data_IF_199046491337
#
_entry.id   IF_199046491337
#
_cell.length_a   1.000
_cell.length_b   1.000
_cell.length_c   1.000
_cell.angle_alpha   90.00
_cell.angle_beta   90.00
_cell.angle_gamma   90.00
#
_symmetry.space_group_name_H-M   'P 1'
#
loop_
_entity.id
_entity.type
_entity.pdbx_description
1 polymer ?
#
# COMPACT_ATOMS: atom_id res chain seq x y z
N UNK A 1 -13.29 7.18 9.42
CA UNK A 1 -12.72 7.98 8.35
C UNK A 1 -12.42 7.38 7.04
N UNK A 2 -13.84 6.91 6.74
CA UNK A 2 -13.60 6.66 5.51
C UNK A 2 -14.43 7.06 4.32
N UNK A 3 -13.61 7.93 3.57
CA UNK A 3 -14.51 8.49 2.27
C UNK A 3 -13.51 8.53 0.84
N UNK A 4 -11.99 8.83 1.52
CA UNK A 4 -10.99 9.07 0.60
C UNK A 4 -10.55 8.13 -0.29
N UNK A 5 -10.30 6.45 0.77
CA UNK A 5 -9.93 5.61 0.03
C UNK A 5 -10.30 5.17 -1.46
N UNK A 6 -11.10 5.14 -1.82
CA UNK A 6 -11.70 4.58 -3.02
C UNK A 6 -11.38 6.08 -4.15
N UNK A 7 -11.66 7.11 -3.95
CA UNK A 7 -11.21 8.35 -4.57
C UNK A 7 -9.86 8.01 -4.78
N UNK A 8 -8.82 7.96 -3.84
CA UNK A 8 -7.27 7.67 -3.75
C UNK A 8 -6.98 6.60 -5.37
N UNK A 9 -8.08 5.16 -4.49
CA UNK A 9 -7.52 4.04 -5.82
C UNK A 9 -7.73 4.54 -7.44
N UNK A 10 -8.77 5.12 -7.11
CA UNK A 10 -9.17 5.01 -8.77
C UNK A 10 -8.31 6.30 -9.73
N UNK A 11 -7.46 7.06 -8.53
CA UNK A 11 -6.35 8.32 -9.39
C UNK A 11 -5.03 7.25 -8.91
N UNK A 12 -4.47 6.53 -8.10
CA UNK A 12 -3.70 5.57 -8.10
C UNK A 12 -3.50 5.02 -9.27
N UNK A 13 -4.89 3.72 -9.59
CA UNK A 13 -5.05 3.28 -11.00
C UNK A 13 -4.79 4.07 -11.82
N UNK A 14 -5.35 4.75 -12.51
CA UNK A 14 -5.25 5.98 -13.28
C UNK A 14 -3.68 6.33 -13.84
N UNK A 15 -3.12 6.66 -12.34
CA UNK A 15 -1.27 6.94 -12.84
C UNK A 15 -0.44 5.65 -13.16
N UNK A 16 -0.76 4.75 -12.23
CA UNK A 16 -0.60 3.23 -12.51
C UNK A 16 -0.73 2.49 -13.86
N UNK A 17 -1.94 3.18 -14.99
CA UNK A 17 -1.98 2.94 -15.88
C UNK A 17 -1.29 3.83 -17.18
N UNK A 18 -0.43 5.03 -16.51
CA UNK A 18 0.08 5.40 -17.48
C UNK A 18 1.79 4.56 -17.67
N UNK A 19 2.15 4.16 -16.58
CA UNK A 19 3.17 3.63 -16.46
C UNK A 19 2.84 1.89 -16.97
N UNK A 20 1.42 1.34 -17.11
CA UNK A 20 1.50 -0.17 -17.23
C UNK A 20 2.17 -0.72 -18.52
N UNK A 21 3.10 -1.63 -18.00
CA UNK A 21 3.55 -2.20 -18.90
C UNK A 21 4.83 -2.14 -18.85
N UNK A 22 5.62 -1.12 -18.34
CA UNK A 22 6.86 -0.07 -18.18
C UNK A 22 7.59 -0.24 -16.66
N UNK A 23 7.89 -1.01 -16.01
CA UNK A 23 7.97 -1.15 -14.68
C UNK A 23 8.91 -0.33 -14.13
N UNK A 24 9.78 -0.02 -15.26
CA UNK A 24 10.95 1.02 -14.68
C UNK A 24 10.32 2.90 -14.79
N UNK A 25 8.93 2.71 -15.38
CA UNK A 25 8.01 3.79 -15.55
C UNK A 25 7.52 4.37 -14.29
N UNK A 26 6.91 2.94 -13.72
CA UNK A 26 5.88 2.48 -12.84
C UNK A 26 6.72 3.34 -11.57
N UNK A 27 7.80 2.63 -11.37
CA UNK A 27 8.46 2.97 -10.52
C UNK A 27 9.03 4.49 -10.37
N UNK A 28 9.75 5.12 -11.33
CA UNK A 28 9.95 6.12 -11.59
C UNK A 28 8.66 7.40 -11.02
N UNK A 29 7.58 7.47 -11.54
CA UNK A 29 6.38 7.83 -10.70
C UNK A 29 5.93 7.54 -9.53
N UNK A 30 6.56 6.47 -8.83
CA UNK A 30 6.39 6.41 -7.59
C UNK A 30 7.09 7.32 -6.86
N UNK A 31 8.36 7.71 -7.28
CA UNK A 31 9.57 8.46 -7.07
C UNK A 31 9.18 9.44 -7.16
N UNK A 32 8.23 10.29 -7.97
CA UNK A 32 7.97 11.44 -8.46
C UNK A 32 6.82 11.84 -7.17
N UNK A 33 6.33 10.80 -6.98
CA UNK A 33 4.77 10.97 -6.29
C UNK A 33 5.52 11.51 -4.58
N UNK A 34 6.68 10.68 -4.25
CA UNK A 34 7.01 10.20 -2.78
C UNK A 34 7.72 11.28 -2.75
N UNK A 35 8.52 12.16 -4.01
CA UNK A 35 9.55 13.68 -3.64
C UNK A 35 8.10 14.65 -3.34
N UNK A 36 7.13 14.62 -4.47
CA UNK A 36 6.08 15.20 -4.04
C UNK A 36 5.55 15.25 -2.73
N UNK A 37 5.05 14.69 -1.83
CA UNK A 37 4.59 14.55 -0.56
C UNK A 37 5.25 14.69 0.71
N UNK A 38 6.89 14.44 0.43
CA UNK A 38 7.89 14.57 0.73
C UNK A 38 7.97 16.09 1.34
N UNK A 39 8.06 16.54 -0.11
CA UNK A 39 8.37 18.36 -0.41
C UNK A 39 7.33 19.27 0.59
N UNK A 40 6.16 18.56 -0.07
CA UNK A 40 4.47 19.24 0.68
C UNK A 40 4.53 18.88 2.22
N UNK A 41 5.08 18.05 3.18
CA UNK A 41 5.17 17.96 4.33
C UNK A 41 6.22 18.58 5.46
N UNK A 42 7.48 18.51 4.36
CA UNK A 42 8.53 19.14 4.68
C UNK A 42 7.98 20.53 5.28
N UNK A 43 7.74 21.36 4.50
CA UNK A 43 7.23 22.70 4.26
C UNK A 43 6.07 23.13 4.88
N UNK A 44 5.92 23.73 5.82
CA UNK A 44 4.59 23.99 6.30
C UNK A 44 3.63 25.14 5.93
N UNK A 45 4.65 25.64 4.90
CA UNK A 45 4.06 26.98 3.76
C UNK A 45 3.33 26.31 3.00
N UNK A 46 3.53 25.11 2.06
CA UNK A 46 2.74 24.70 0.78
C UNK A 46 2.33 23.30 1.77
N UNK A 47 2.17 22.78 3.02
CA UNK A 47 1.11 22.15 3.29
C UNK A 47 -0.26 22.98 3.86
N UNK A 48 0.06 24.30 4.31
CA UNK A 48 -1.02 25.24 4.10
C UNK A 48 -1.60 25.79 3.15
N UNK A 49 -0.84 26.00 2.00
CA UNK A 49 -1.18 26.40 0.60
C UNK A 49 -2.27 25.31 0.05
N UNK A 50 -1.52 24.39 0.33
CA UNK A 50 -2.12 23.25 -0.61
C UNK A 50 -2.91 22.14 -0.51
N UNK A 51 -3.12 22.44 1.48
CA UNK A 51 -4.39 21.11 1.91
C UNK A 51 -5.11 21.88 2.17
N UNK A 52 -5.54 23.22 2.59
CA UNK A 52 -6.38 24.21 2.90
C UNK A 52 -6.92 25.34 1.69
N UNK A 53 -7.95 25.02 1.77
CA UNK A 53 -8.88 25.65 0.72
C UNK A 53 -8.92 26.87 0.31
N UNK A 54 -8.54 27.80 1.52
CA UNK A 54 -8.71 29.06 1.99
C UNK A 54 -8.01 29.94 0.73
N UNK A 55 -7.24 29.14 -0.29
CA UNK A 55 -5.87 29.56 -1.31
C UNK A 55 -6.57 29.64 -2.62
N UNK A 56 -7.51 30.78 -3.45
CA UNK A 56 -7.57 30.69 -4.75
C UNK A 56 -7.04 29.54 -5.37
N UNK A 57 -7.82 28.45 -6.57
CA UNK A 57 -7.27 27.31 -7.20
C UNK A 57 -6.14 27.78 -8.17
N UNK A 58 -5.91 29.43 -8.45
CA UNK A 58 -4.70 29.28 -9.68
C UNK A 58 -3.13 29.60 -8.78
N UNK A 59 -4.03 29.77 -8.04
CA UNK A 59 -2.17 30.37 -6.93
C UNK A 59 -1.90 29.37 -6.36
N UNK A 60 -2.85 28.11 -6.48
CA UNK A 60 -2.54 26.86 -5.70
C UNK A 60 -1.74 25.91 -7.00
N UNK A 61 -2.50 26.47 -7.92
CA UNK A 61 -2.06 26.02 -9.20
C UNK A 61 -0.50 26.47 -9.81
N UNK A 62 -0.13 27.46 -9.56
CA UNK A 62 0.81 28.47 -9.64
C UNK A 62 1.98 27.53 -8.92
N UNK A 63 1.65 27.28 -7.60
CA UNK A 63 2.58 26.64 -6.54
C UNK A 63 2.99 24.83 -6.83
N UNK A 64 1.75 24.73 -7.20
CA UNK A 64 2.22 23.49 -7.82
C UNK A 64 3.03 23.11 -9.32
N UNK A 65 2.62 24.33 -10.07
CA UNK A 65 3.76 24.19 -11.22
C UNK A 65 4.90 24.53 -10.93
N UNK A 66 5.45 25.30 -10.33
CA UNK A 66 6.72 25.54 -9.52
C UNK A 66 7.46 24.84 -8.76
N UNK A 67 6.72 23.49 -7.88
CA UNK A 67 6.92 22.70 -7.36
C UNK A 67 7.54 21.27 -8.71
N UNK A 68 6.66 21.05 -9.09
CA UNK A 68 6.57 20.56 -10.29
C UNK A 68 8.15 20.67 -11.22
N UNK A 69 8.31 22.19 -11.51
CA UNK A 69 9.36 22.44 -12.29
C UNK A 69 10.48 22.37 -11.36
N UNK A 70 10.98 23.04 -10.18
CA UNK A 70 11.95 22.81 -9.54
C UNK A 70 12.42 20.88 -8.70
N UNK A 71 11.39 19.94 -9.38
CA UNK A 71 11.88 18.79 -9.01
C UNK A 71 11.82 17.94 -9.85
N UNK A 72 11.85 18.84 -10.94
CA UNK A 72 11.78 17.85 -12.37
C UNK A 72 11.16 16.97 -12.63
N UNK A 73 9.77 17.02 -12.74
CA UNK A 73 8.68 15.84 -12.28
C UNK A 73 7.94 15.57 -13.84
N UNK A 74 7.92 14.51 -13.93
CA UNK A 74 7.43 14.38 -15.56
C UNK A 74 6.06 14.67 -15.91
N UNK A 75 5.87 14.84 -17.13
CA UNK A 75 4.35 15.51 -17.73
C UNK A 75 3.08 14.42 -16.86
N UNK A 76 3.33 13.53 -16.61
CA UNK A 76 1.98 13.07 -16.02
C UNK A 76 1.74 13.20 -14.66
N UNK A 77 3.25 12.87 -13.96
CA UNK A 77 3.00 13.61 -12.68
C UNK A 77 2.02 15.14 -12.41
N UNK A 78 2.94 16.18 -13.46
CA UNK A 78 2.50 17.66 -12.65
C UNK A 78 1.24 17.34 -13.54
N UNK A 79 0.47 16.60 -14.70
CA UNK A 79 -0.49 16.69 -15.25
C UNK A 79 -1.90 15.94 -13.83
N UNK A 80 -1.27 14.98 -13.12
CA UNK A 80 -1.71 14.52 -11.65
C UNK A 80 -2.11 15.52 -11.08
N UNK A 81 -1.18 16.26 -10.43
CA UNK A 81 -0.88 17.16 -9.40
C UNK A 81 -2.08 18.01 -9.92
N UNK A 82 -1.81 18.66 -10.95
CA UNK A 82 -2.70 19.73 -11.44
C UNK A 82 -4.52 19.34 -11.49
N UNK A 83 -4.78 18.53 -11.83
CA UNK A 83 -6.01 17.36 -11.65
C UNK A 83 -6.17 18.06 -10.11
N UNK A 84 -5.62 17.40 -9.33
CA UNK A 84 -5.76 17.00 -7.45
C UNK A 84 -6.22 18.74 -7.36
N UNK A 85 -5.28 19.48 -7.67
CA UNK A 85 -5.61 20.94 -7.39
C UNK A 85 -7.14 21.48 -7.76
N UNK A 86 -7.40 21.04 -9.25
CA UNK A 86 -8.62 21.85 -9.82
C UNK A 86 -9.92 20.80 -8.93
N UNK A 87 -9.67 20.09 -8.37
CA UNK A 87 -10.33 19.21 -8.23
C UNK A 87 -10.47 19.59 -6.25
N UNK A 88 -9.57 20.46 -5.81
CA UNK A 88 -9.75 20.14 -4.08
C UNK A 88 -9.26 18.99 -3.65
N UNK A 89 -8.64 18.00 -4.62
CA UNK A 89 -8.23 16.71 -3.77
C UNK A 89 -6.56 16.63 -3.59
N UNK A 90 -6.00 17.82 -3.02
CA UNK A 90 -4.42 17.47 -2.71
C UNK A 90 -4.44 16.89 -1.37
N UNK A 91 -5.53 17.11 -0.60
CA UNK A 91 -5.81 16.01 0.47
C UNK A 91 -5.47 14.66 0.86
N UNK A 92 -5.54 14.38 -0.26
CA UNK A 92 -6.00 13.05 -0.98
C UNK A 92 -4.26 12.65 -1.22
N UNK A 93 -3.52 13.05 -1.77
CA UNK A 93 -2.34 12.88 -2.31
C UNK A 93 -1.33 11.72 -1.74
N UNK A 94 -1.35 12.32 -0.15
CA UNK A 94 -0.60 10.72 0.66
C UNK A 94 -1.38 9.28 0.38
N UNK A 95 -2.46 9.49 0.13
CA UNK A 95 -3.31 8.58 0.16
C UNK A 95 -3.38 7.93 -1.51
N UNK A 96 -3.26 8.23 -2.22
CA UNK A 96 -2.80 8.00 -3.42
C UNK A 96 -1.57 7.67 -3.76
N UNK A 97 -0.08 7.68 -3.12
CA UNK A 97 0.81 7.76 -3.16
C UNK A 97 0.98 6.19 -2.59
N UNK A 98 0.20 5.96 -1.33
CA UNK A 98 0.12 4.76 -1.13
C UNK A 98 -0.42 3.21 -1.36
N UNK A 99 -1.72 3.82 -2.54
CA UNK A 99 -2.27 2.99 -3.07
C UNK A 99 -1.38 2.55 -4.22
N UNK A 100 -0.28 3.65 -5.12
CA UNK A 100 -0.07 3.63 -5.84
C UNK A 100 1.45 2.50 -5.79
N UNK A 101 2.16 2.62 -4.87
CA UNK A 101 3.22 2.06 -4.22
C UNK A 101 3.07 0.59 -4.15
N UNK A 102 1.25 0.53 -3.43
CA UNK A 102 0.94 -0.97 -3.40
C UNK A 102 0.45 -1.49 -4.80
N UNK A 103 0.40 -0.49 -5.94
CA UNK A 103 -0.20 -1.62 -7.20
C UNK A 103 1.55 -1.65 -7.86
N UNK A 104 2.68 -0.40 -7.33
CA UNK A 104 4.11 -0.95 -8.15
C UNK A 104 4.81 -2.03 -7.25
N UNK A 105 4.50 -2.64 -6.21
CA UNK A 105 4.72 -3.61 -5.71
C UNK A 105 3.81 -4.69 -6.06
N UNK A 106 2.79 -4.83 -6.69
CA UNK A 106 1.99 -6.07 -7.15
C UNK A 106 2.31 -6.09 -8.38
N UNK A 107 2.60 -5.14 -9.47
CA UNK A 107 2.76 -5.25 -10.54
C UNK A 107 4.85 -6.16 -10.75
N UNK A 108 4.90 -5.08 -9.75
CA UNK A 108 6.67 -6.25 -9.45
C UNK A 108 6.62 -7.67 -9.26
N UNK A 109 5.10 -8.07 -8.68
CA UNK A 109 5.69 -9.66 -8.02
C UNK A 109 5.64 -9.00 -6.77
N UNK A 110 5.80 -8.31 -6.14
CA UNK A 110 6.36 -7.97 -4.94
C UNK A 110 4.97 -8.10 -3.99
N UNK A 111 4.76 -9.02 -3.27
CA UNK A 111 3.65 -9.53 -2.47
C UNK A 111 3.62 -9.24 -1.24
N UNK A 112 3.39 -8.23 -0.42
CA UNK A 112 3.78 -8.16 0.97
C UNK A 112 2.48 -9.44 1.70
N UNK A 113 3.01 -10.61 2.34
CA UNK A 113 2.81 -11.14 2.65
C UNK A 113 2.94 -11.04 4.57
N UNK A 114 2.21 -10.72 5.00
CA UNK A 114 2.19 -10.32 6.80
C UNK A 114 2.09 -11.72 7.26
N UNK A 115 2.95 -12.08 8.35
CA UNK A 115 2.84 -13.33 9.05
C UNK A 115 3.35 -13.02 10.17
N UNK A 116 1.93 -13.61 10.76
CA UNK A 116 1.95 -13.34 12.48
C UNK A 116 1.94 -14.35 13.41
N UNK A 117 2.96 -14.88 13.95
CA UNK A 117 3.45 -16.40 14.63
C UNK A 117 3.45 -15.58 15.91
N UNK A 118 3.15 -16.40 17.12
CA UNK A 118 2.89 -16.95 18.40
C UNK A 118 4.46 -16.86 18.77
N UNK A 119 5.29 -17.31 18.15
CA UNK A 119 7.17 -17.22 18.15
C UNK A 119 8.28 -16.61 16.90
N UNK A 120 8.99 -15.97 17.54
CA UNK A 120 10.05 -15.58 16.31
C UNK A 120 10.30 -16.49 15.35
N UNK A 121 9.79 -16.70 14.13
CA UNK A 121 9.84 -17.87 12.69
C UNK A 121 11.63 -17.47 12.82
N UNK A 122 12.18 -18.82 12.69
CA UNK A 122 13.75 -19.02 12.55
C UNK A 122 13.97 -18.66 10.95
N UNK A 123 14.98 -18.41 10.40
CA UNK A 123 15.43 -18.17 8.83
C UNK A 123 15.00 -19.48 8.04
N UNK A 124 14.94 -20.59 8.41
CA UNK A 124 14.67 -21.73 7.53
C UNK A 124 13.37 -21.79 7.44
N UNK A 125 12.35 -21.09 8.40
CA UNK A 125 10.91 -21.26 8.52
C UNK A 125 10.13 -20.27 7.40
N UNK A 126 10.95 -19.17 7.87
CA UNK A 126 10.30 -17.85 6.85
C UNK A 126 10.82 -17.93 5.72
N UNK A 127 11.78 -18.86 5.39
CA UNK A 127 12.16 -19.47 3.36
C UNK A 127 11.58 -20.54 3.15
N UNK A 128 11.06 -21.10 4.31
CA UNK A 128 10.06 -22.31 3.75
C UNK A 128 8.39 -21.49 3.29
N UNK A 129 8.28 -20.51 4.24
CA UNK A 129 7.08 -20.07 3.90
C UNK A 129 7.17 -19.13 2.73
N UNK A 130 8.35 -18.62 2.54
CA UNK A 130 8.19 -17.53 1.29
C UNK A 130 8.25 -18.36 -0.15
N UNK A 131 8.88 -18.88 0.10
CA UNK A 131 8.59 -20.46 -1.29
C UNK A 131 7.13 -21.11 -1.42
N UNK A 132 6.96 -21.64 -0.37
CA UNK A 132 5.13 -21.86 -0.25
C UNK A 132 4.42 -20.96 -0.69
N UNK A 133 4.73 -19.91 -0.56
CA UNK A 133 3.61 -18.40 -0.74
C UNK A 133 4.11 -18.20 -2.19
N UNK A 134 5.25 -18.09 -2.28
CA UNK A 134 5.53 -17.71 -4.35
C UNK A 134 5.58 -18.84 -4.67
N UNK A 135 5.85 -20.22 -4.64
CA UNK A 135 5.32 -21.30 -5.61
C UNK A 135 3.12 -21.44 -5.85
N UNK A 136 2.61 -20.55 -4.65
CA UNK A 136 1.51 -20.46 -4.44
C UNK A 136 0.77 -19.28 -6.02
N UNK A 137 1.12 -18.04 -5.28
CA UNK A 137 1.09 -17.01 -5.94
C UNK A 137 1.53 -16.44 -7.16
N UNK A 138 2.52 -16.96 -7.53
CA UNK A 138 3.74 -17.26 -8.86
C UNK A 138 4.15 -15.78 -9.47
N UNK A 139 4.65 -15.02 -7.91
CA UNK A 139 5.32 -14.09 -7.50
C UNK A 139 6.17 -14.18 -6.33
N UNK A 140 6.71 -12.70 -6.09
CA UNK A 140 7.90 -12.81 -5.54
C UNK A 140 7.24 -12.35 -4.47
N UNK A 141 7.32 -13.10 -3.08
CA UNK A 141 7.04 -12.64 -2.07
C UNK A 141 7.57 -11.76 -0.91
N UNK A 142 7.26 -11.02 -0.51
CA UNK A 142 8.12 -10.19 0.28
C UNK A 142 7.45 -10.33 1.93
N UNK A 143 7.97 -10.74 2.65
CA UNK A 143 7.67 -11.51 3.99
C UNK A 143 7.76 -10.22 5.18
N UNK A 144 6.69 -9.63 5.32
CA UNK A 144 6.48 -8.81 7.06
C UNK A 144 6.37 -9.60 7.69
N UNK A 145 7.02 -9.95 8.97
CA UNK A 145 7.19 -10.56 10.30
C UNK A 145 6.91 -10.18 11.39
N UNK A 146 5.63 -10.55 11.87
CA UNK A 146 5.16 -9.64 13.38
C UNK A 146 5.01 -10.62 14.39
N UNK A 147 5.47 -10.56 15.49
CA UNK A 147 5.56 -11.87 16.36
C UNK A 147 4.44 -11.16 17.33
N UNK A 148 3.33 -11.98 17.92
CA UNK A 148 2.13 -11.79 18.47
C UNK A 148 2.21 -12.97 19.38
N UNK A 149 2.35 -12.49 21.18
CA UNK A 149 2.75 -13.08 21.81
C UNK A 149 1.36 -13.70 22.55
N UNK A 150 0.45 -13.10 22.30
CA UNK A 150 -1.21 -13.80 22.32
C UNK A 150 -1.73 -14.99 21.42
N UNK A 151 -1.15 -15.05 20.74
CA UNK A 151 -1.02 -16.30 19.72
C UNK A 151 -1.09 -17.41 20.76
N UNK A 152 -2.14 -18.48 21.41
CA UNK A 152 -1.20 -19.51 22.04
C UNK A 152 -0.63 -20.54 21.06
N UNK A 153 -0.57 -20.78 20.11
CA UNK A 153 0.38 -21.57 19.12
C UNK A 153 -0.04 -21.67 17.46
N UNK A 154 0.73 -21.17 16.88
CA UNK A 154 0.24 -21.42 15.43
C UNK A 154 0.92 -19.81 14.35
N UNK A 155 0.68 -19.92 13.07
CA UNK A 155 1.40 -18.66 12.72
C UNK A 155 -0.01 -18.32 11.77
N UNK A 156 -0.53 -17.69 11.62
CA UNK A 156 -1.49 -16.38 10.52
C UNK A 156 -0.58 -15.51 9.57
N UNK A 157 -0.47 -16.69 8.33
CA UNK A 157 0.32 -15.68 7.12
C UNK A 157 -1.47 -14.80 6.96
N UNK A 158 -1.33 -13.59 6.88
CA UNK A 158 -2.26 -13.00 5.83
C UNK A 158 -1.29 -12.49 4.71
N UNK A 159 -1.94 -12.51 3.65
CA UNK A 159 -1.24 -12.16 2.06
C UNK A 159 -2.40 -11.47 1.10
N UNK A 160 -2.23 -9.75 1.49
CA UNK A 160 -2.90 -9.48 1.25
C UNK A 160 -4.39 -9.25 1.73
N UNK A 161 -5.54 -9.82 0.87
CA UNK A 161 -7.06 -9.71 1.07
C UNK A 161 -7.04 -11.72 2.20
N UNK A 162 -6.10 -11.87 1.94
CA UNK A 162 -5.98 -13.82 1.79
C UNK A 162 -5.80 -14.04 3.52
N UNK A 163 -6.30 -14.29 3.97
CA UNK A 163 -5.72 -15.03 5.51
C UNK A 163 -5.41 -16.45 5.50
N UNK A 164 -4.60 -16.96 5.90
CA UNK A 164 -4.11 -18.29 6.02
C UNK A 164 -3.86 -18.68 6.92
N UNK A 165 -4.82 -19.22 7.85
CA UNK A 165 -4.90 -19.40 9.29
C UNK A 165 -4.18 -21.11 9.70
N UNK A 166 -2.83 -21.13 10.11
CA UNK A 166 -2.02 -22.00 10.04
C UNK A 166 -2.43 -22.61 11.84
N UNK A 167 -3.26 -21.07 12.50
CA UNK A 167 -3.18 -21.57 13.89
C UNK A 167 -3.80 -22.54 14.70
N UNK A 168 -2.76 -22.99 15.99
CA UNK A 168 -3.56 -24.93 16.59
C UNK A 168 -5.07 -24.13 17.10
N UNK A 169 -5.09 -23.11 17.35
CA UNK A 169 -6.44 -22.51 17.89
C UNK A 169 -7.75 -23.17 17.20
N UNK A 170 -7.42 -22.92 15.43
CA UNK A 170 -8.68 -23.46 14.63
C UNK A 170 -8.71 -25.26 14.10
N UNK A 171 -7.43 -25.67 14.94
CA UNK A 171 -7.30 -26.86 15.07
C UNK A 171 -8.17 -27.29 16.32
N UNK A 172 -8.26 -27.11 17.77
CA UNK A 172 -8.91 -27.09 18.32
C UNK A 172 -10.26 -26.96 18.60
N UNK A 173 -10.57 -25.53 17.71
CA UNK A 173 -11.94 -25.44 17.98
C UNK A 173 -12.47 -26.68 16.95
N UNK A 174 -12.27 -26.59 15.66
CA UNK A 174 -12.36 -28.08 14.96
C UNK A 174 -12.41 -29.13 15.22
N UNK A 175 -11.63 -29.39 16.37
CA UNK A 175 -11.56 -31.04 17.17
C UNK A 175 -13.20 -30.62 18.43
N UNK A 176 -12.99 -29.97 18.84
CA UNK A 176 -14.12 -29.17 19.73
C UNK A 176 -15.83 -29.39 19.39
N UNK A 177 -15.59 -28.73 17.82
CA UNK A 177 -16.72 -29.14 16.89
C UNK A 177 -17.23 -29.89 16.39
N UNK A 178 -16.06 -31.53 16.65
CA UNK A 178 -16.50 -32.69 16.07
C UNK A 178 -16.73 -33.74 17.40
N UNK A 179 -16.25 -33.07 18.30
CA UNK A 179 -16.82 -34.10 19.10
C UNK A 179 -17.88 -33.82 19.80
N UNK A 180 -18.92 -32.37 19.42
CA UNK A 180 -20.18 -32.53 19.92
C UNK A 180 -20.77 -33.01 18.12
N UNK A 181 -20.64 -33.17 17.46
CA UNK A 181 -21.62 -33.93 16.23
C UNK A 181 -21.60 -35.75 16.62
N UNK A 182 -20.89 -36.08 17.32
CA UNK A 182 -20.63 -38.02 17.79
C UNK A 182 -21.26 -38.16 19.00
N UNK A 183 -22.43 -37.12 19.67
CA UNK A 183 -22.76 -37.79 20.37
C UNK A 183 -24.73 -37.12 20.16
N UNK A 184 -25.36 -38.14 18.78
CA UNK A 184 -26.78 -38.56 18.85
C UNK A 184 -26.93 -39.61 18.91
#
# INVERSE_FOLDING_TARGET
MIGGGAIAQRYARAVFGLGEGRAERTAELLREFDALVEEIVESPELSRCLLTPLFPREERRGVVGELCDRLELSPETRATAVILVNENRMPLLPAIREELRRLVDQAAGRLEARVTSARPLDSEQQEAIRQALSRRLEAEVSLELEVDSGLIGGAVARVGDLLLDGSVRTRLENLGANLRKGSA
#
